data_IF_718352427190
#
_entry.id   IF_718352427190
#
_cell.length_a   1.000
_cell.length_b   1.000
_cell.length_c   1.000
_cell.angle_alpha   90.00
_cell.angle_beta   90.00
_cell.angle_gamma   90.00
#
_symmetry.space_group_name_H-M   'P 1'
#
loop_
_entity.id
_entity.type
_entity.pdbx_description
1 polymer ?
#
# COMPACT_ATOMS: atom_id res chain seq x y z
N UNK A 1 9.81 17.51 -21.98
CA UNK A 1 9.21 15.94 -21.57
C UNK A 1 9.07 15.44 -19.99
N UNK A 2 8.04 15.65 -19.40
CA UNK A 2 8.28 15.62 -17.80
C UNK A 2 7.44 14.51 -17.71
N UNK A 3 7.80 13.46 -17.15
CA UNK A 3 7.37 12.21 -16.31
C UNK A 3 5.85 11.60 -16.36
N UNK A 4 6.24 10.12 -17.09
CA UNK A 4 5.05 9.15 -17.05
C UNK A 4 5.19 8.41 -15.74
N UNK A 5 5.38 8.80 -14.67
CA UNK A 5 5.27 8.37 -13.30
C UNK A 5 2.98 8.27 -12.47
N UNK A 6 2.79 7.62 -13.49
CA UNK A 6 1.36 7.76 -12.55
C UNK A 6 1.17 7.14 -11.55
N UNK A 7 0.93 7.95 -10.48
CA UNK A 7 0.77 7.66 -8.94
C UNK A 7 -0.25 6.57 -8.62
N UNK A 8 0.21 5.85 -7.32
CA UNK A 8 -1.35 4.49 -7.15
C UNK A 8 -1.42 4.93 -5.88
N UNK A 9 -2.83 5.18 -5.38
CA UNK A 9 -3.41 5.69 -3.86
C UNK A 9 -3.42 4.51 -3.06
N UNK A 10 -4.04 4.64 -2.27
CA UNK A 10 -5.10 3.32 -1.38
C UNK A 10 -6.37 3.37 -1.64
N UNK A 11 -6.59 4.38 -1.99
CA UNK A 11 -8.20 4.16 -3.00
C UNK A 11 -8.04 4.25 -4.05
N UNK A 12 -7.40 3.93 -5.07
CA UNK A 12 -6.96 3.80 -6.03
C UNK A 12 -7.28 2.17 -6.41
N UNK A 13 -6.31 1.31 -5.20
CA UNK A 13 -6.13 -0.37 -4.68
C UNK A 13 -7.61 -0.12 -4.42
N UNK A 14 -8.14 0.14 -3.44
CA UNK A 14 -9.73 -0.36 -2.86
C UNK A 14 -10.48 0.25 -3.80
N UNK A 15 -10.56 0.99 -5.09
CA UNK A 15 -11.44 0.78 -6.11
C UNK A 15 -11.40 -0.38 -6.84
N UNK A 16 -9.86 -0.73 -7.08
CA UNK A 16 -9.58 -2.39 -7.96
C UNK A 16 -10.18 -2.98 -7.03
N UNK A 17 -10.06 -3.04 -5.88
CA UNK A 17 -10.80 -4.62 -4.97
C UNK A 17 -12.17 -4.47 -5.21
N UNK A 18 -12.53 -3.71 -5.16
CA UNK A 18 -14.27 -2.97 -5.12
C UNK A 18 -14.81 -3.96 -6.07
N UNK A 19 -14.26 -3.09 -7.36
CA UNK A 19 -14.40 -3.45 -9.01
C UNK A 19 -14.49 -5.14 -8.98
N UNK A 20 -13.24 -5.79 -8.70
CA UNK A 20 -12.79 -7.17 -9.15
C UNK A 20 -12.70 -8.24 -8.01
N UNK A 21 -13.02 -8.12 -7.08
CA UNK A 21 -13.02 -9.07 -5.97
C UNK A 21 -13.99 -9.34 -5.01
N UNK A 22 -14.39 -9.94 -4.06
CA UNK A 22 -15.25 -10.06 -3.21
C UNK A 22 -15.14 -9.12 -2.09
N UNK A 23 -16.39 -9.05 -1.23
CA UNK A 23 -16.06 -8.14 -0.30
C UNK A 23 -15.10 -8.68 0.94
N UNK A 24 -14.89 -10.06 1.10
CA UNK A 24 -13.99 -10.51 2.43
C UNK A 24 -13.00 -10.41 1.47
N UNK A 25 -12.53 -10.40 0.41
CA UNK A 25 -11.07 -9.78 -0.07
C UNK A 25 -10.81 -8.31 -0.16
N UNK A 26 -11.86 -7.52 -0.30
CA UNK A 26 -11.75 -5.80 -0.10
C UNK A 26 -11.50 -5.84 1.33
N UNK A 27 -12.17 -6.64 2.54
CA UNK A 27 -11.79 -6.76 4.02
C UNK A 27 -10.46 -6.90 4.38
N UNK A 28 -9.78 -7.76 3.31
CA UNK A 28 -8.37 -7.96 3.62
C UNK A 28 -7.68 -7.18 3.37
N UNK A 29 -7.81 -6.24 2.03
CA UNK A 29 -6.83 -5.04 1.96
C UNK A 29 -7.02 -4.29 3.03
N UNK A 30 -8.44 -3.98 3.08
CA UNK A 30 -8.50 -2.66 4.52
C UNK A 30 -7.46 -3.26 5.73
N UNK A 31 -7.80 -4.92 6.28
CA UNK A 31 -6.73 -5.00 7.35
C UNK A 31 -5.35 -4.99 7.06
N UNK A 32 -4.47 -4.90 6.22
CA UNK A 32 -3.23 -5.03 5.66
C UNK A 32 -3.40 -3.34 5.65
N UNK A 33 -4.17 -2.88 4.86
CA UNK A 33 -3.94 -1.26 4.96
C UNK A 33 -3.70 -0.54 6.48
N UNK A 34 -4.53 -0.92 7.34
CA UNK A 34 -4.56 -0.76 8.71
C UNK A 34 -3.44 -1.01 9.75
N UNK A 35 -3.04 -2.53 9.41
CA UNK A 35 -2.30 -3.48 9.77
C UNK A 35 -0.55 -2.67 9.39
N UNK A 36 -0.14 -1.98 8.39
CA UNK A 36 1.34 -1.56 8.61
C UNK A 36 1.57 -0.20 9.32
N UNK A 37 0.10 0.63 9.35
CA UNK A 37 0.85 1.83 10.46
C UNK A 37 0.87 1.42 12.00
N UNK A 38 0.38 0.42 11.84
CA UNK A 38 0.03 -0.39 13.37
C UNK A 38 1.56 -0.90 13.54
N UNK A 39 1.98 -1.16 12.72
CA UNK A 39 3.66 -1.71 13.52
C UNK A 39 4.82 -1.17 12.80
N UNK A 40 4.25 0.30 12.35
CA UNK A 40 5.39 1.61 11.70
C UNK A 40 6.25 0.96 10.37
N UNK A 41 5.50 0.54 9.55
CA UNK A 41 5.57 0.20 8.35
C UNK A 41 4.61 1.08 7.32
N UNK A 42 5.94 2.29 7.21
CA UNK A 42 5.83 3.46 6.47
C UNK A 42 6.30 3.01 4.87
N UNK A 43 6.76 2.18 4.50
CA UNK A 43 7.38 1.46 3.16
C UNK A 43 5.86 0.80 2.43
N UNK A 44 5.27 1.06 2.42
CA UNK A 44 3.49 0.32 2.19
C UNK A 44 3.01 0.53 1.09
N UNK A 45 3.95 0.83 -0.47
CA UNK A 45 3.69 0.85 -1.45
C UNK A 45 2.50 -0.06 -2.64
N UNK A 46 2.14 0.91 -3.42
CA UNK A 46 1.36 -0.43 -4.34
C UNK A 46 1.50 -1.83 -4.73
N UNK A 47 3.08 -1.52 -5.29
CA UNK A 47 3.86 -2.82 -5.67
C UNK A 47 4.14 -3.69 -4.17
N UNK A 48 3.85 -3.39 -3.33
CA UNK A 48 3.83 -4.33 -1.81
C UNK A 48 2.38 -4.98 -1.78
N UNK A 49 1.40 -5.01 -2.77
CA UNK A 49 0.30 -5.34 -2.43
C UNK A 49 0.38 -6.69 -3.86
N UNK A 50 -0.36 -7.42 -3.89
CA UNK A 50 -0.65 -8.67 -4.70
C UNK A 50 -0.98 -9.42 -4.49
N UNK A 51 -2.48 -9.35 -6.02
CA UNK A 51 -3.31 -10.45 -6.51
C UNK A 51 -3.09 -11.77 -7.11
N UNK A 52 -3.83 -13.06 -6.54
CA UNK A 52 -3.81 -14.07 -7.37
C UNK A 52 -5.19 -14.19 -8.33
N UNK A 53 -4.55 -13.85 -9.69
CA UNK A 53 -5.62 -14.39 -10.28
C UNK A 53 -5.98 -15.61 -11.10
N UNK A 54 -7.14 -15.96 -10.95
CA UNK A 54 -7.81 -17.27 -11.38
C UNK A 54 -8.87 -16.75 -12.50
N UNK A 55 -9.14 -18.36 -13.33
CA UNK A 55 -9.75 -17.61 -14.31
C UNK A 55 -11.15 -17.18 -14.01
N UNK A 56 -11.70 -17.11 -12.84
CA UNK A 56 -12.85 -16.54 -12.42
C UNK A 56 -13.06 -15.17 -11.51
N UNK A 57 -12.08 -15.16 -10.71
CA UNK A 57 -11.64 -14.48 -9.66
C UNK A 57 -10.64 -13.73 -9.58
N UNK A 58 -10.32 -12.73 -9.15
CA UNK A 58 -9.04 -11.76 -8.64
C UNK A 58 -8.97 -12.41 -6.63
N UNK A 59 -7.83 -12.77 -6.28
CA UNK A 59 -8.23 -12.56 -4.67
C UNK A 59 -7.12 -12.26 -4.07
N UNK A 60 -6.55 -11.34 -2.79
CA UNK A 60 -5.78 -10.43 -2.29
C UNK A 60 -4.34 -11.85 -2.10
N UNK A 61 -3.36 -11.93 -2.46
CA UNK A 61 -2.14 -12.53 -2.22
C UNK A 61 -1.96 -12.36 -0.17
N UNK A 62 -1.41 -13.03 0.12
CA UNK A 62 -0.77 -13.05 1.58
C UNK A 62 0.02 -11.78 1.54
N UNK A 63 -0.34 -10.90 2.63
CA UNK A 63 0.72 -9.46 3.08
C UNK A 63 2.60 -9.84 2.98
N UNK A 64 3.03 -8.92 2.19
CA UNK A 64 4.62 -9.64 2.36
C UNK A 64 5.15 -8.25 2.49
N UNK A 65 6.39 -8.60 2.43
CA UNK A 65 7.45 -6.62 2.66
C UNK A 65 7.28 -6.20 3.52
N UNK A 66 6.77 -6.80 5.00
CA UNK A 66 6.55 -6.06 6.14
C UNK A 66 7.30 -5.61 6.86
N UNK A 67 7.79 -4.25 7.02
CA UNK A 67 9.12 -3.88 7.78
C UNK A 67 8.77 -2.85 8.79
N UNK A 68 9.16 -3.16 10.27
CA UNK A 68 9.11 -2.14 11.32
C UNK A 68 10.27 -1.22 11.26
N UNK A 69 9.59 0.30 11.22
CA UNK A 69 10.63 1.14 10.95
C UNK A 69 11.29 1.84 12.27
N UNK A 70 10.10 1.62 13.29
CA UNK A 70 10.61 2.05 14.82
C UNK A 70 11.76 1.79 15.30
N UNK A 71 12.55 0.85 14.89
CA UNK A 71 13.53 0.14 15.73
C UNK A 71 15.29 1.60 15.03
N UNK A 72 14.49 1.85 13.98
CA UNK A 72 15.63 3.01 12.69
C UNK A 72 14.81 4.21 12.78
N UNK A 73 15.49 4.82 13.33
CA UNK A 73 15.08 6.62 13.55
C UNK A 73 15.92 7.18 12.36
N UNK A 74 16.33 6.48 12.07
CA UNK A 74 17.21 7.47 10.64
C UNK A 74 16.44 7.63 9.59
N UNK A 75 15.83 5.92 9.10
CA UNK A 75 14.93 5.79 8.16
C UNK A 75 13.76 6.23 8.31
N UNK A 76 12.87 6.15 9.37
CA UNK A 76 11.51 7.28 9.80
C UNK A 76 11.07 8.65 9.71
N UNK A 77 12.66 9.24 9.76
CA UNK A 77 13.21 10.95 9.75
C UNK A 77 12.92 11.11 7.99
N UNK A 78 13.89 10.12 7.27
CA UNK A 78 13.58 10.60 5.84
C UNK A 78 12.42 10.41 5.08
N UNK A 79 11.89 9.20 5.23
CA UNK A 79 10.33 9.18 4.80
C UNK A 79 9.17 10.44 5.76
N UNK A 80 9.38 10.98 6.42
CA UNK A 80 8.83 12.03 7.34
C UNK A 80 9.28 13.43 6.32
N UNK A 81 10.43 13.78 6.11
CA UNK A 81 10.85 14.71 5.37
C UNK A 81 10.74 14.91 3.96
N UNK A 82 9.95 13.38 3.36
CA UNK A 82 9.49 12.97 1.90
C UNK A 82 8.20 13.67 1.50
N UNK A 83 7.84 13.26 2.49
CA UNK A 83 6.13 13.74 2.83
C UNK A 83 5.94 15.11 3.04
N UNK A 84 6.49 15.81 4.03
CA UNK A 84 6.43 17.00 4.11
C UNK A 84 6.96 17.78 2.75
N UNK A 85 7.75 17.21 2.07
CA UNK A 85 8.13 18.00 0.90
C UNK A 85 6.98 17.68 -0.31
N UNK A 86 6.43 16.37 -0.44
CA UNK A 86 5.18 16.29 -1.15
C UNK A 86 3.67 16.79 -0.82
N UNK A 87 3.77 17.93 0.13
CA UNK A 87 2.87 18.76 0.73
C UNK A 87 2.98 20.01 0.12
N UNK A 88 3.94 20.26 0.32
CA UNK A 88 4.64 21.34 0.26
C UNK A 88 4.87 21.91 -1.70
N UNK A 89 4.62 21.58 -2.80
CA UNK A 89 4.15 22.02 -3.90
C UNK A 89 3.05 21.50 -4.36
#
# INVERSE_FOLDING_TARGET
MSGWTTYVTKADMLGVTQRHMSAQQTDRFVDLAIFNPMVWNTDSHAKNYSLMLSARRAAMAPGHDVVCAAPYPKIARQHDAEDRRAEAG
#
